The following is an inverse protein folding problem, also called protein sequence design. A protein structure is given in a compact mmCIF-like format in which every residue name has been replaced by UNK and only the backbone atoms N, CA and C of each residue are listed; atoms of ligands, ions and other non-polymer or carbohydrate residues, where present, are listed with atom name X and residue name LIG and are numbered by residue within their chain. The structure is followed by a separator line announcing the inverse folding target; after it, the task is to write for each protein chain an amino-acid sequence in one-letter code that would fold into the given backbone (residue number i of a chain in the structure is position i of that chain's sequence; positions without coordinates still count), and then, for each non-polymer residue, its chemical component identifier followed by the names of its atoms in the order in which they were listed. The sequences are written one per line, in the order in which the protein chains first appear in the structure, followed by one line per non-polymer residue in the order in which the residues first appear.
data_IF_682565333650
#
_entry.id   IF_682565333650
#
_cell.length_a   1.000
_cell.length_b   1.000
_cell.length_c   1.000
_cell.angle_alpha   90.00
_cell.angle_beta   90.00
_cell.angle_gamma   90.00
#
_symmetry.space_group_name_H-M   'P 1'
#
loop_
_entity.id
_entity.type
_entity.pdbx_description
1 polymer ?
#
# COMPACT_ATOMS: atom_id res chain seq x y z
N UNK A 1 0.55 -12.72 -10.13
CA UNK A 1 -0.47 -11.45 -10.11
C UNK A 1 -1.46 -11.99 -11.15
N UNK A 2 -1.36 -11.72 -12.58
CA UNK A 2 -2.55 -11.78 -13.42
C UNK A 2 -3.83 -13.02 -13.23
N UNK A 3 -3.98 -14.34 -13.02
CA UNK A 3 -4.72 -14.92 -12.09
C UNK A 3 -5.96 -14.14 -10.83
N UNK A 4 -4.53 -13.55 -10.49
CA UNK A 4 -5.70 -12.76 -8.89
C UNK A 4 -6.76 -11.86 -9.58
N UNK A 5 -5.58 -10.81 -10.06
CA UNK A 5 -6.60 -9.94 -10.72
C UNK A 5 -7.67 -9.77 -11.95
N UNK A 6 -7.50 -11.20 -12.77
CA UNK A 6 -8.50 -11.26 -13.58
C UNK A 6 -9.74 -12.46 -12.67
N UNK A 7 -9.47 -13.09 -11.52
CA UNK A 7 -10.62 -13.36 -10.48
C UNK A 7 -11.46 -11.99 -9.62
N UNK A 8 -10.39 -11.36 -9.31
CA UNK A 8 -10.94 -9.96 -8.74
C UNK A 8 -11.43 -9.28 -9.66
N UNK A 9 -11.07 -8.83 -11.17
CA UNK A 9 -12.51 -8.32 -12.04
C UNK A 9 -13.75 -8.89 -12.16
N UNK A 10 -13.93 -10.40 -11.97
CA UNK A 10 -14.90 -10.87 -11.97
C UNK A 10 -15.62 -10.81 -11.01
N UNK A 11 -15.24 -10.85 -10.06
CA UNK A 11 -15.85 -10.84 -8.33
C UNK A 11 -16.29 -8.88 -8.05
N UNK A 12 -15.40 -8.27 -8.08
CA UNK A 12 -15.83 -7.32 -7.79
C UNK A 12 -16.78 -6.19 -7.74
N UNK A 13 -17.71 -6.76 -8.47
CA UNK A 13 -18.79 -5.84 -9.03
C UNK A 13 -20.10 -6.77 -7.68
N UNK A 14 -19.55 -8.13 -7.21
CA UNK A 14 -20.59 -8.29 -6.45
C UNK A 14 -20.11 -8.51 -5.11
N UNK A 15 -19.21 -8.65 -4.67
CA UNK A 15 -18.65 -8.16 -3.49
C UNK A 15 -18.07 -7.20 -2.79
N UNK A 16 -18.83 -6.47 -1.77
CA UNK A 16 -17.83 -5.26 -1.12
C UNK A 16 -17.17 -5.53 -0.20
N UNK A 17 -16.45 -5.03 0.18
CA UNK A 17 -15.04 -4.88 1.47
C UNK A 17 -13.73 -5.76 0.85
N UNK A 18 -12.84 -5.22 1.06
CA UNK A 18 -11.56 -6.42 1.01
C UNK A 18 -10.52 -6.25 -0.53
N UNK A 19 -11.13 -5.85 -1.34
CA UNK A 19 -10.57 -6.19 -3.16
C UNK A 19 -9.18 -6.24 -2.95
N UNK A 20 -8.51 -4.73 -2.45
CA UNK A 20 -7.01 -4.93 -2.01
C UNK A 20 -6.04 -5.93 -1.57
N UNK A 21 -6.95 -6.95 -0.42
CA UNK A 21 -6.37 -7.57 0.50
C UNK A 21 -5.60 -8.79 -0.52
N UNK A 22 -6.21 -9.62 -1.45
CA UNK A 22 -5.45 -11.04 -2.24
C UNK A 22 -4.17 -10.37 -2.69
N UNK A 23 -4.32 -9.34 -3.39
CA UNK A 23 -3.15 -8.27 -4.17
C UNK A 23 -2.03 -7.99 -2.88
N UNK A 24 -2.29 -7.35 -1.98
CA UNK A 24 -1.64 -6.94 -0.51
C UNK A 24 -0.98 -8.51 -0.34
N UNK A 25 -1.44 -9.16 0.23
CA UNK A 25 -1.23 -10.83 0.27
C UNK A 25 -0.55 -11.16 -0.35
N UNK A 26 -0.31 -11.57 -1.78
CA UNK A 26 0.48 -11.98 -2.68
C UNK A 26 1.81 -11.04 -2.76
N UNK A 27 1.82 -10.23 -2.77
CA UNK A 27 2.54 -9.18 -2.67
C UNK A 27 3.91 -9.66 -1.25
N UNK A 28 3.15 -9.37 -0.27
CA UNK A 28 3.84 -9.92 1.21
C UNK A 28 4.45 -10.93 1.21
N UNK A 29 3.46 -12.19 0.87
CA UNK A 29 4.10 -13.72 0.49
C UNK A 29 5.51 -13.24 -0.32
N UNK A 30 5.39 -12.68 -1.16
CA UNK A 30 7.33 -12.37 -1.78
C UNK A 30 8.16 -11.81 -0.54
N UNK A 31 7.78 -10.59 -0.64
CA UNK A 31 8.36 -10.10 0.56
C UNK A 31 7.29 -8.84 0.53
N UNK A 32 7.32 -8.32 2.00
CA UNK A 32 6.59 -7.69 2.43
C UNK A 32 7.00 -5.84 2.02
N UNK A 33 7.75 -5.59 1.75
CA UNK A 33 8.32 -4.33 1.02
C UNK A 33 7.78 -4.21 0.01
N UNK A 34 7.21 -5.32 -1.10
CA UNK A 34 6.57 -5.31 -2.34
C UNK A 34 5.00 -4.60 -2.28
N UNK A 35 3.91 -5.25 -1.19
CA UNK A 35 3.22 -4.55 -0.31
C UNK A 35 2.99 -3.42 -0.16
N UNK A 36 4.38 -2.46 0.40
CA UNK A 36 4.47 -1.06 1.09
C UNK A 36 4.73 -0.36 -1.00
N UNK A 37 5.28 -1.02 -1.60
CA UNK A 37 5.62 -0.09 -3.02
C UNK A 37 4.75 -0.67 -3.60
N UNK A 38 3.25 -1.47 -3.78
CA UNK A 38 2.42 -1.12 -4.45
C UNK A 38 1.33 0.23 -3.94
N UNK A 39 1.25 0.11 -2.18
CA UNK A 39 0.52 0.65 -1.85
C UNK A 39 1.08 2.46 -2.02
N UNK A 40 1.81 2.91 -1.84
CA UNK A 40 2.66 3.97 -2.70
C UNK A 40 2.06 4.13 -3.48
N UNK A 41 2.63 3.28 -4.63
CA UNK A 41 2.35 3.85 -6.02
C UNK A 41 1.00 3.90 -6.06
N UNK A 42 0.11 3.12 -5.63
CA UNK A 42 -1.48 3.67 -5.11
C UNK A 42 -1.78 5.05 -5.24
N UNK A 43 -1.21 5.46 -4.25
CA UNK A 43 -1.38 6.89 -3.47
C UNK A 43 -0.59 7.57 -4.52
N UNK A 44 0.12 7.66 -5.41
CA UNK A 44 1.10 8.51 -5.81
C UNK A 44 -0.29 8.65 -7.48
N UNK A 45 -0.37 7.64 -7.69
CA UNK A 45 -1.53 7.57 -8.78
C UNK A 45 -2.96 8.30 -8.54
N UNK A 46 -3.75 8.42 -7.56
CA UNK A 46 -4.65 8.87 -6.38
C UNK A 46 -4.39 10.36 -6.65
N UNK A 47 -3.15 10.44 -6.24
CA UNK A 47 -2.76 12.29 -6.02
C UNK A 47 -2.46 13.03 -7.19
N UNK A 48 -2.18 12.20 -8.44
CA UNK A 48 -1.64 12.65 -9.64
C UNK A 48 -3.08 13.17 -10.41
N UNK A 49 -4.05 12.54 -9.94
CA UNK A 49 -6.07 12.44 -10.53
C UNK A 49 -6.60 13.65 -9.59
N UNK A 50 -6.65 13.24 -7.91
CA UNK A 50 -6.70 14.62 -7.26
C UNK A 50 -6.41 15.36 -6.59
N UNK A 51 -6.52 16.58 -7.55
CA UNK A 51 -5.19 17.92 -7.41
C UNK A 51 -5.75 18.29 -5.81
N UNK A 52 -4.95 17.78 -4.42
CA UNK A 52 -5.36 18.29 -3.43
C UNK A 52 -3.89 18.50 -3.04
N UNK A 53 -4.02 20.22 -2.55
CA UNK A 53 -3.14 21.01 -1.89
C UNK A 53 -2.28 20.18 -0.76
N UNK A 54 -3.23 19.31 -0.01
CA UNK A 54 -2.48 18.52 1.05
C UNK A 54 -1.20 17.20 0.46
N UNK A 55 -1.22 17.01 -0.54
CA UNK A 55 -0.80 15.91 -1.36
C UNK A 55 0.90 16.36 -1.31
N UNK A 56 1.22 18.32 -1.63
CA UNK A 56 2.22 18.43 -0.98
C UNK A 56 2.74 18.25 0.13
N UNK A 57 1.95 18.71 1.19
CA UNK A 57 2.55 19.01 2.28
C UNK A 57 3.20 17.50 3.18
N UNK A 58 2.40 15.97 2.29
CA UNK A 58 2.51 14.62 2.90
C UNK A 58 3.62 14.03 1.93
N UNK A 59 3.65 14.89 1.04
CA UNK A 59 5.19 14.19 -0.67
C UNK A 59 6.51 14.49 0.98
N UNK A 60 6.70 14.59 1.56
CA UNK A 60 7.83 14.64 2.16
C UNK A 60 7.89 13.16 3.34
N UNK A 61 6.72 12.67 3.68
CA UNK A 61 6.51 11.50 4.11
C UNK A 61 6.13 10.26 2.99
N UNK A 62 5.48 10.09 1.72
CA UNK A 62 6.11 9.02 0.90
C UNK A 62 7.70 8.90 0.41
N UNK A 63 8.22 10.53 0.71
CA UNK A 63 9.83 10.42 -0.20
C UNK A 63 10.57 9.37 1.23
N UNK A 64 10.18 9.76 2.35
CA UNK A 64 10.33 9.19 3.52
C UNK A 64 10.40 7.60 3.61
N UNK A 65 9.14 6.91 3.27
CA UNK A 65 8.63 5.47 2.68
C UNK A 65 9.43 4.96 2.08
N UNK A 66 9.95 5.79 0.85
CA UNK A 66 10.69 5.25 0.14
C UNK A 66 12.42 4.65 0.08
N UNK A 67 12.57 6.04 1.10
CA UNK A 67 14.36 6.32 1.20
C UNK A 67 14.63 5.48 2.80
N UNK A 68 13.70 5.42 3.53
CA UNK A 68 14.23 5.15 4.79
C UNK A 68 13.47 4.17 5.34
N UNK A 69 12.35 3.70 4.68
CA UNK A 69 11.44 2.18 5.78
C UNK A 69 12.56 1.04 6.03
N UNK A 70 13.43 0.72 5.11
CA UNK A 70 14.30 -0.21 5.54
C UNK A 70 15.37 -0.09 6.69
N UNK A 71 15.58 1.30 7.09
CA UNK A 71 16.71 1.98 7.65
C UNK A 71 16.00 2.61 9.15
N UNK A 72 14.64 2.60 9.01
CA UNK A 72 13.98 3.05 10.28
C UNK A 72 13.85 1.88 11.92
N UNK A 73 13.95 1.85 13.07
CA UNK A 73 13.01 1.11 13.79
C UNK A 73 11.51 1.12 13.88
N UNK A 74 10.86 0.16 14.88
CA UNK A 74 9.52 -0.04 14.37
C UNK A 74 8.82 1.35 15.36
N UNK A 75 9.48 1.13 16.14
CA UNK A 75 9.04 2.91 17.18
C UNK A 75 9.48 4.03 16.45
N UNK A 76 10.31 4.05 15.28
CA UNK A 76 10.44 5.71 15.03
C UNK A 76 9.20 5.55 13.65
N UNK A 77 8.76 4.53 12.99
CA UNK A 77 7.69 4.08 11.88
C UNK A 77 6.33 4.46 12.75
N UNK A 78 6.38 3.97 13.81
CA UNK A 78 5.06 4.56 14.72
C UNK A 78 4.68 5.86 15.12
N UNK A 79 5.94 6.59 15.23
CA UNK A 79 5.97 8.04 15.60
C UNK A 79 5.39 8.87 14.49
N UNK A 80 6.58 8.15 13.18
CA UNK A 80 5.94 9.09 12.03
C UNK A 80 4.33 8.86 11.56
N UNK A 81 3.51 7.83 11.74
CA UNK A 81 2.52 7.01 11.87
C UNK A 81 1.51 8.54 12.70
N UNK A 82 1.92 8.44 14.05
CA UNK A 82 1.60 9.45 14.57
C UNK A 82 1.15 10.83 14.33
N UNK A 83 2.26 11.42 14.09
CA UNK A 83 2.69 12.61 13.05
C UNK A 83 1.73 12.87 12.52
N UNK A 84 1.45 12.19 11.29
CA UNK A 84 0.31 12.34 10.19
C UNK A 84 -0.51 11.69 10.64
N UNK A 85 -0.99 11.17 11.30
CA UNK A 85 -2.47 11.12 12.10
C UNK A 85 -3.00 11.94 12.82
N UNK A 86 -1.88 12.66 13.29
CA UNK A 86 -2.37 13.99 14.16
C UNK A 86 -2.87 15.10 13.78
N UNK A 87 -1.42 15.58 12.25
CA UNK A 87 -2.03 16.57 11.34
C UNK A 87 -3.77 16.91 11.50
N UNK A 88 -3.97 18.27 11.26
CA UNK A 88 -5.34 18.96 11.22
C UNK A 88 -6.14 18.61 9.47
N UNK A 89 -7.26 19.09 9.71
CA UNK A 89 -8.22 18.89 8.42
C UNK A 89 -7.73 17.01 7.67
N UNK A 90 -8.25 16.40 8.54
CA UNK A 90 -7.66 15.02 7.99
C UNK A 90 -8.49 14.60 6.65
N UNK A 91 -7.71 14.23 5.77
CA UNK A 91 -8.45 13.61 4.54
C UNK A 91 -8.10 12.17 4.65
N UNK A 92 -8.75 11.88 2.88
CA UNK A 92 -8.50 10.14 3.28
C UNK A 92 -7.29 9.89 3.00
N UNK A 93 -6.02 10.61 1.80
CA UNK A 93 -4.79 10.20 1.88
C UNK A 93 -4.38 10.73 3.06
N UNK A 94 -3.91 11.64 3.89
CA UNK A 94 -3.74 11.34 4.68
C UNK A 94 -3.55 10.46 5.44
N UNK A 95 -4.37 9.69 6.35
CA UNK A 95 -5.13 8.42 6.57
C UNK A 95 -4.21 6.80 5.82
N UNK A 96 -4.27 7.24 4.34
CA UNK A 96 -3.50 6.14 3.98
C UNK A 96 -2.37 6.16 4.26
N UNK A 97 -1.03 7.58 3.81
CA UNK A 97 -0.03 7.49 4.78
C UNK A 97 0.31 6.74 6.03
N UNK A 98 -0.06 7.33 7.16
CA UNK A 98 -0.08 6.82 8.10
C UNK A 98 -0.95 6.17 8.72
N UNK A 99 -1.60 5.19 7.93
CA UNK A 99 -1.98 3.44 8.25
C UNK A 99 -0.61 3.21 7.63
N UNK A 100 -0.01 3.56 5.94
CA UNK A 100 1.29 2.62 5.73
C UNK A 100 2.47 2.60 6.62
N UNK A 101 2.99 3.65 7.05
CA UNK A 101 3.49 3.83 8.47
C UNK A 101 3.86 3.23 9.54
N UNK A 102 2.06 2.86 10.00
CA UNK A 102 1.82 1.95 11.19
C UNK A 102 1.70 0.73 10.55
N UNK A 103 1.58 0.20 8.73
CA UNK A 103 1.57 -1.26 8.79
C UNK A 103 3.46 -1.37 8.63
N UNK A 104 4.17 -0.50 8.26
CA UNK A 104 5.62 -1.17 8.85
C UNK A 104 6.29 -0.96 10.25
N UNK A 105 5.65 -0.50 10.62
CA UNK A 105 5.85 -0.40 11.73
C UNK A 105 5.50 -2.20 13.05
N UNK A 106 4.05 -2.50 12.43
CA UNK A 106 3.91 -3.79 13.10
C UNK A 106 4.49 -5.03 12.10
N UNK A 107 5.18 -5.17 10.41
CA UNK A 107 5.97 -5.71 9.65
C UNK A 107 7.16 -5.75 10.44
N UNK A 108 7.63 -5.11 10.94
CA UNK A 108 9.07 -5.08 11.74
C UNK A 108 8.71 -5.36 13.44
N UNK A 109 7.83 -5.10 13.91
CA UNK A 109 7.75 -5.64 15.22
C UNK A 109 7.07 -7.09 15.27
N UNK A 110 6.32 -7.43 13.97
CA UNK A 110 6.43 -8.93 14.13
C UNK A 110 6.98 -9.56 13.62
N UNK A 111 8.28 -9.46 13.20
CA UNK A 111 9.57 -10.46 12.72
C UNK A 111 9.62 -11.25 13.72
N UNK A 112 9.38 -10.40 15.27
CA UNK A 112 9.91 -11.48 16.62
C UNK A 112 8.84 -12.63 16.86
N UNK A 113 7.80 -12.48 16.62
CA UNK A 113 6.36 -13.44 17.33
C UNK A 113 5.51 -14.09 16.23
N UNK A 114 6.14 -13.99 14.78
CA UNK A 114 5.19 -15.07 13.82
C UNK A 114 3.71 -14.74 13.15
N UNK A 115 3.47 -13.62 13.72
CA UNK A 115 2.00 -13.06 12.88
C UNK A 115 2.21 -12.09 12.05
N UNK A 116 2.71 -12.07 11.05
CA UNK A 116 2.72 -11.04 10.14
C UNK A 116 1.37 -10.44 9.55
N UNK A 117 -0.12 -11.10 10.11
CA UNK A 117 -1.38 -10.45 9.69
C UNK A 117 -1.61 -9.01 10.26
N UNK A 118 -0.97 -8.30 10.77
CA UNK A 118 -1.55 -6.68 11.01
C UNK A 118 -1.25 -6.18 9.98
N UNK A 119 0.26 -5.54 9.08
CA UNK A 119 0.58 -5.67 8.04
C UNK A 119 -0.24 -5.74 6.63
N UNK A 120 -0.53 -7.13 6.33
CA UNK A 120 -1.53 -7.18 5.20
C UNK A 120 -2.65 -6.06 5.06
N UNK A 121 -3.36 -6.01 6.81
CA UNK A 121 -4.54 -5.43 6.91
C UNK A 121 -4.52 -4.17 6.99
N UNK A 122 -3.19 -3.25 7.39
CA UNK A 122 -3.04 -2.25 7.24
C UNK A 122 -2.40 -1.66 6.25
N UNK A 123 -1.73 -2.11 5.44
CA UNK A 123 -1.38 -2.04 3.77
C UNK A 123 -2.67 -2.06 2.98
N UNK A 124 -3.46 -3.02 3.06
CA UNK A 124 -5.02 -3.06 2.33
C UNK A 124 -6.12 -1.59 2.63
N UNK A 125 -6.15 -1.59 4.16
CA UNK A 125 -6.52 -0.26 4.31
C UNK A 125 -6.62 0.65 3.77
N UNK A 126 -5.03 1.15 3.66
CA UNK A 126 -4.31 2.04 2.92
C UNK A 126 -4.88 2.55 1.55
N UNK A 127 -4.22 0.93 0.61
CA UNK A 127 -4.99 0.83 -0.85
C UNK A 127 -6.44 1.16 -0.87
N UNK A 128 -7.29 0.89 -0.01
CA UNK A 128 -8.47 1.10 -0.06
C UNK A 128 -9.25 2.46 0.17
N UNK A 129 -8.73 2.87 1.13
CA UNK A 129 -8.63 5.12 1.59
C UNK A 129 -8.50 5.40 -0.01
N UNK A 130 -7.05 5.10 -0.76
CA UNK A 130 -7.41 5.72 -2.10
C UNK A 130 -8.03 5.23 -2.99
N UNK A 131 -8.65 4.79 -3.26
CA UNK A 131 -9.98 3.91 -4.18
C UNK A 131 -11.21 3.45 -3.16
N UNK A 132 -12.28 4.62 -2.90
CA UNK A 132 -13.32 5.10 -2.12
C UNK A 132 -14.68 4.05 -3.17
N UNK A 133 -14.31 4.49 -4.64
CA UNK A 133 -15.21 4.01 -5.52
C UNK A 133 -14.44 3.16 -6.19
N UNK A 134 -15.06 1.84 -6.37
CA UNK A 134 -14.60 0.28 -7.23
C UNK A 134 -14.77 1.14 -8.28
N UNK A 135 -16.06 1.59 -8.69
CA UNK A 135 -16.76 2.14 -10.04
C UNK A 135 -15.95 3.28 -10.96
N UNK A 136 -14.76 3.49 -10.10
CA UNK A 136 -13.92 4.66 -10.77
C UNK A 136 -12.91 3.26 -11.21
N UNK A 137 -13.18 2.19 -12.62
CA UNK A 137 -12.88 1.51 -13.18
C UNK A 137 -11.00 2.10 -13.60
N UNK A 138 -11.46 3.51 -14.00
CA UNK A 138 -9.85 3.68 -14.67
C UNK A 138 -8.76 4.44 -13.32
N UNK A 139 -9.24 4.87 -12.51
CA UNK A 139 -7.99 4.40 -11.08
C UNK A 139 -7.90 2.77 -10.92
N UNK A 140 -9.13 2.54 -10.59
CA UNK A 140 -8.84 0.65 -10.04
C UNK A 140 -8.11 0.09 -11.32
N UNK A 141 -8.00 0.21 -12.79
CA UNK A 141 -7.29 -0.53 -13.77
C UNK A 141 -5.82 0.08 -13.49
N UNK A 142 -5.41 0.72 -13.18
CA UNK A 142 -3.55 1.70 -12.72
C UNK A 142 -3.81 1.03 -11.67
N UNK A 143 -4.53 0.90 -10.45
CA UNK A 143 -3.59 0.41 -8.90
C UNK A 143 -3.26 -1.28 -9.33
N UNK A 144 -4.34 -2.04 -10.43
CA UNK A 144 -4.30 -3.53 -10.47
C UNK A 144 -3.04 -3.68 -11.99
N UNK A 145 -3.01 -2.62 -12.78
CA UNK A 145 -1.74 -2.89 -13.71
C UNK A 145 -0.19 -2.59 -12.93
N UNK A 146 -0.39 -1.66 -11.90
CA UNK A 146 0.84 -1.21 -10.60
C UNK A 146 1.00 -2.44 -9.96
N UNK A 147 0.66 -3.22 -9.60
CA UNK A 147 0.43 -4.68 -8.87
C UNK A 147 1.25 -5.53 -10.06
N UNK A 148 0.58 -5.83 -11.55
CA UNK A 148 1.41 -6.99 -12.02
C UNK A 148 2.86 -6.39 -12.53
N UNK A 149 2.82 -4.82 -12.70
CA UNK A 149 4.32 -4.54 -12.54
C UNK A 149 5.55 -5.02 -11.50
N UNK A 150 5.15 -4.65 -10.83
CA UNK A 150 5.47 -4.87 -9.73
C UNK A 150 6.09 -6.14 -9.44
N UNK A 151 5.26 -7.07 -9.61
CA UNK A 151 4.88 -8.57 -8.91
C UNK A 151 5.94 -9.06 -10.47
N UNK A 152 5.84 -8.65 -12.05
CA UNK A 152 6.59 -9.12 -12.90
C UNK A 152 7.99 -8.70 -12.62
N UNK A 153 8.48 -7.28 -12.08
CA UNK A 153 9.52 -7.05 -11.70
C UNK A 153 10.10 -7.47 -10.84
N UNK A 154 9.77 -8.11 -10.29
CA UNK A 154 10.29 -9.32 -8.97
C UNK A 154 10.40 -10.33 -9.26
N UNK A 155 9.79 -11.18 -10.22
CA UNK A 155 9.76 -12.75 -10.45
C UNK A 155 10.92 -12.59 -11.44
N UNK A 156 11.08 -11.40 -12.40
CA UNK A 156 12.35 -11.44 -13.09
C UNK A 156 13.72 -11.05 -12.88
N UNK A 157 13.44 -10.20 -11.82
CA UNK A 157 14.81 -10.15 -10.99
C UNK A 157 15.57 -11.32 -10.06
N UNK A 158 14.62 -12.34 -9.97
CA UNK A 158 15.01 -13.35 -8.89
C UNK A 158 14.97 -14.20 -10.03
N UNK A 159 14.36 -14.15 -11.38
CA UNK A 159 14.99 -15.72 -12.30
C UNK A 159 16.32 -15.93 -12.70
N UNK A 160 16.99 -14.50 -12.64
CA UNK A 160 18.29 -14.26 -13.53
C UNK A 160 19.50 -14.22 -12.14
N UNK A 161 18.65 -15.39 -10.90
CA UNK A 161 20.00 -15.65 -9.76
C UNK A 161 19.61 -17.11 -9.89
N UNK A 162 18.17 -18.02 -10.29
CA UNK A 162 18.18 -19.57 -10.30
C UNK A 162 19.16 -20.11 -11.62
#
# INVERSE_FOLDING_TARGET
MKQIIEQLKQTIGQKKILWAYPIANKLQKYRYTLAIKWAIECIQIYSSEIKSDKFSQLYKYIQQLIEEQNVLTPSQCLEISGEIWYLPEREEIQTAIARLWGSISALKDGEEDGEVHGGVMETTAAVELVLPDISDHHLLDRYLEAAVRICEEYESQNQEIS
#
